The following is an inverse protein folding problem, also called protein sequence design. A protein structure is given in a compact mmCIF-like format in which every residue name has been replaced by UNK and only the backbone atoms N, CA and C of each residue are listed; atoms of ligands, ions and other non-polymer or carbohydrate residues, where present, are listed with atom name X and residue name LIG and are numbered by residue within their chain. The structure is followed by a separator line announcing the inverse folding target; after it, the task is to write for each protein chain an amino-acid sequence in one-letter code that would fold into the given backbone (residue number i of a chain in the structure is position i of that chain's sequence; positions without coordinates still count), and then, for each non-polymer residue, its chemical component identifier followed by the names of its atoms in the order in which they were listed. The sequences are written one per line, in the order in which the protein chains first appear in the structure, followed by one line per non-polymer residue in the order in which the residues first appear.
data_IF_688042414624
#
_entry.id   IF_688042414624
#
_cell.length_a   1.000
_cell.length_b   1.000
_cell.length_c   1.000
_cell.angle_alpha   90.00
_cell.angle_beta   90.00
_cell.angle_gamma   90.00
#
_symmetry.space_group_name_H-M   'P 1'
#
loop_
_entity.id
_entity.type
_entity.pdbx_description
1 polymer ?
#
# COMPACT_ATOMS: atom_id res chain seq x y z
N UNK A 1 -15.54 -41.03 5.66
CA UNK A 1 -14.46 -41.44 5.29
C UNK A 1 -13.27 -41.24 5.06
N UNK A 2 -13.23 -40.53 4.27
CA UNK A 2 -11.53 -39.74 4.02
C UNK A 2 -11.21 -38.77 4.94
N UNK A 3 -11.86 -38.18 5.82
CA UNK A 3 -11.42 -37.15 6.89
C UNK A 3 -10.64 -38.07 7.95
N UNK A 4 -10.98 -39.21 8.27
CA UNK A 4 -10.98 -39.97 9.60
C UNK A 4 -9.39 -40.59 9.51
N UNK A 5 -8.68 -41.01 8.03
CA UNK A 5 -7.76 -41.64 8.17
C UNK A 5 -6.93 -40.52 7.17
N UNK A 6 -5.47 -40.61 7.64
CA UNK A 6 -4.52 -40.08 6.40
C UNK A 6 -4.12 -41.21 5.93
N UNK A 7 -4.30 -41.01 4.20
CA UNK A 7 -3.87 -42.01 3.59
C UNK A 7 -1.92 -41.59 3.27
N UNK A 8 -1.46 -43.05 3.20
CA UNK A 8 -0.15 -42.98 3.19
C UNK A 8 0.10 -42.28 1.82
N UNK A 9 1.54 -41.76 1.10
CA UNK A 9 1.79 -42.00 -0.32
C UNK A 9 1.64 -43.00 -1.08
N UNK A 10 1.76 -44.12 -0.67
CA UNK A 10 1.97 -45.55 -0.84
C UNK A 10 1.02 -45.92 -1.10
N UNK A 11 -0.79 -45.31 -0.54
CA UNK A 11 -1.76 -46.36 -0.80
C UNK A 11 -2.33 -45.64 -1.86
N UNK A 12 -1.43 -44.84 -3.02
CA UNK A 12 -2.11 -43.91 -4.82
C UNK A 12 -2.39 -45.05 -5.58
N UNK A 13 -3.40 -44.52 -5.79
CA UNK A 13 -3.74 -45.53 -7.44
C UNK A 13 -3.80 -44.75 -8.40
N UNK A 14 -2.12 -44.38 -9.37
CA UNK A 14 -2.05 -43.92 -10.74
C UNK A 14 -1.99 -42.98 -10.29
N UNK A 15 -2.21 -41.75 -11.16
CA UNK A 15 -2.03 -40.39 -11.41
C UNK A 15 -2.71 -39.84 -10.41
N UNK A 16 -2.22 -38.70 -9.94
CA UNK A 16 -2.81 -37.61 -8.88
C UNK A 16 -4.12 -37.26 -8.94
N UNK A 17 -3.94 -36.95 -10.48
CA UNK A 17 -5.62 -36.12 -10.86
C UNK A 17 -6.34 -36.90 -10.84
N UNK A 18 -6.14 -38.62 -10.92
CA UNK A 18 -7.13 -39.55 -10.95
C UNK A 18 -7.75 -40.40 -9.59
N UNK A 19 -6.78 -39.86 -8.05
CA UNK A 19 -7.23 -40.51 -7.60
C UNK A 19 -8.60 -39.70 -6.33
N UNK A 20 -9.12 -40.07 -6.14
CA UNK A 20 -10.98 -39.80 -5.41
C UNK A 20 -10.55 -38.75 -4.81
N UNK A 21 -9.56 -39.03 -3.48
CA UNK A 21 -9.16 -37.71 -3.24
C UNK A 21 -8.55 -36.74 -2.98
N UNK A 22 -8.05 -37.00 -4.02
CA UNK A 22 -7.62 -35.49 -4.51
C UNK A 22 -8.83 -33.93 -5.78
N UNK A 23 -9.25 -35.59 -6.24
CA UNK A 23 -10.69 -34.83 -6.91
C UNK A 23 -11.84 -34.27 -5.71
N UNK A 24 -12.12 -35.09 -4.71
CA UNK A 24 -12.89 -34.56 -3.66
C UNK A 24 -12.01 -33.27 -2.78
N UNK A 25 -10.85 -33.17 -2.92
CA UNK A 25 -10.14 -31.63 -2.25
C UNK A 25 -10.15 -30.75 -3.13
N UNK A 26 -10.18 -30.96 -4.44
CA UNK A 26 -10.21 -29.65 -5.91
C UNK A 26 -12.33 -28.95 -5.59
N UNK A 27 -12.87 -30.35 -5.36
CA UNK A 27 -14.33 -29.92 -4.98
C UNK A 27 -14.13 -29.16 -3.99
N UNK A 28 -14.02 -29.69 -2.72
CA UNK A 28 -14.12 -28.69 -1.78
C UNK A 28 -13.20 -27.44 -1.88
N UNK A 29 -12.10 -26.89 -2.43
CA UNK A 29 -11.67 -26.10 -2.75
C UNK A 29 -12.51 -24.99 -3.36
N UNK A 30 -13.47 -25.88 -4.50
CA UNK A 30 -14.27 -25.02 -5.17
C UNK A 30 -15.61 -25.03 -4.57
N UNK A 31 -16.33 -25.22 -3.57
CA UNK A 31 -16.98 -24.98 -2.89
C UNK A 31 -17.13 -24.26 -1.28
N UNK A 32 -15.67 -24.00 -1.50
CA UNK A 32 -15.27 -23.08 -0.19
C UNK A 32 -15.56 -21.50 -1.05
N UNK A 33 -14.85 -21.61 -2.30
CA UNK A 33 -15.09 -20.28 -3.27
C UNK A 33 -16.60 -20.17 -3.66
N UNK A 34 -17.20 -21.23 -3.92
CA UNK A 34 -18.98 -21.02 -4.47
C UNK A 34 -19.27 -20.23 -2.65
N UNK A 35 -19.22 -20.97 -1.37
CA UNK A 35 -19.77 -20.12 -0.42
C UNK A 35 -18.94 -18.73 -0.08
N UNK A 36 -18.03 -18.01 -0.42
CA UNK A 36 -17.45 -16.90 -0.01
C UNK A 36 -18.58 -16.24 -0.73
N UNK A 37 -18.97 -16.47 -1.82
CA UNK A 37 -19.73 -15.81 -3.15
C UNK A 37 -21.26 -15.48 -2.29
N UNK A 38 -21.67 -16.62 -1.35
CA UNK A 38 -23.11 -16.84 -0.99
C UNK A 38 -23.06 -15.94 0.35
N UNK A 39 -21.87 -15.68 0.83
CA UNK A 39 -21.92 -15.34 2.13
C UNK A 39 -22.05 -14.03 1.91
N UNK A 40 -21.21 -13.40 0.56
CA UNK A 40 -21.19 -11.85 -0.28
C UNK A 40 -22.63 -11.69 -0.31
N UNK A 41 -23.35 -12.43 -0.77
CA UNK A 41 -25.01 -11.84 -1.20
C UNK A 41 -25.46 -11.99 -0.01
N UNK A 42 -25.35 -12.70 1.05
CA UNK A 42 -26.32 -12.69 2.27
C UNK A 42 -25.71 -11.79 2.55
N UNK A 43 -24.50 -11.09 2.79
CA UNK A 43 -23.83 -9.62 3.45
C UNK A 43 -24.58 -8.61 2.78
N UNK A 44 -24.79 -8.72 1.62
CA UNK A 44 -25.55 -7.51 0.75
C UNK A 44 -26.93 -7.60 0.67
N UNK A 45 -27.55 -8.53 0.84
CA UNK A 45 -28.85 -8.87 1.66
C UNK A 45 -29.72 -8.34 3.24
N UNK A 46 -28.39 -8.78 4.33
CA UNK A 46 -28.27 -8.56 5.52
C UNK A 46 -28.62 -6.28 5.30
N UNK A 47 -27.60 -6.22 5.01
CA UNK A 47 -27.06 -4.73 4.49
C UNK A 47 -28.62 -3.72 4.55
N UNK A 48 -28.83 -4.11 2.90
CA UNK A 48 -29.89 -3.68 2.16
C UNK A 48 -31.06 -3.77 3.28
N UNK A 49 -31.36 -4.56 3.97
CA UNK A 49 -32.72 -4.37 5.34
C UNK A 49 -32.29 -3.71 6.53
N UNK A 50 -30.95 -4.18 6.66
CA UNK A 50 -30.49 -3.53 7.83
C UNK A 50 -30.76 -2.17 8.37
N UNK A 51 -30.00 -1.47 6.80
CA UNK A 51 -29.83 -0.32 6.79
C UNK A 51 -31.18 0.80 7.12
N UNK A 52 -32.35 0.47 7.29
CA UNK A 52 -33.45 1.06 7.65
C UNK A 52 -33.61 1.42 9.24
N UNK A 53 -32.36 0.47 10.12
CA UNK A 53 -32.79 0.37 11.61
C UNK A 53 -30.84 1.13 11.62
N UNK A 54 -29.92 1.11 10.84
CA UNK A 54 -28.51 1.82 11.16
C UNK A 54 -27.80 1.77 10.29
N UNK A 55 -28.17 2.68 9.22
CA UNK A 55 -27.35 3.17 7.77
C UNK A 55 -25.90 3.68 8.20
N UNK A 56 -25.62 3.85 8.96
CA UNK A 56 -23.77 4.06 9.50
C UNK A 56 -23.09 2.87 9.46
N UNK A 57 -23.98 1.60 10.02
CA UNK A 57 -23.19 0.53 10.50
C UNK A 57 -22.52 -0.37 9.08
N UNK A 58 -22.40 -0.23 7.74
CA UNK A 58 -21.98 -0.18 6.97
C UNK A 58 -20.74 0.61 6.86
N UNK A 59 -20.60 1.48 7.24
CA UNK A 59 -19.07 2.26 7.34
C UNK A 59 -18.54 2.24 8.14
N UNK A 60 -18.76 1.27 9.20
CA UNK A 60 -18.11 1.25 10.26
C UNK A 60 -17.16 -0.02 10.17
N UNK A 61 -18.65 -1.14 10.03
CA UNK A 61 -17.81 -2.27 9.95
C UNK A 61 -17.32 -3.25 8.30
N UNK A 62 -16.23 -3.25 7.69
CA UNK A 62 -15.98 -3.73 6.54
C UNK A 62 -15.66 -5.13 6.01
N UNK A 63 -15.95 -5.99 7.05
CA UNK A 63 -15.64 -7.51 7.60
C UNK A 63 -17.22 -7.65 7.28
N UNK A 64 -17.56 -8.97 6.28
CA UNK A 64 -18.39 -9.39 5.81
C UNK A 64 -19.25 -9.99 7.38
N UNK A 65 -18.75 -10.99 7.52
CA UNK A 65 -18.97 -11.99 8.67
C UNK A 65 -19.07 -11.28 9.99
N UNK A 66 -18.33 -10.09 10.15
CA UNK A 66 -18.22 -9.34 11.28
C UNK A 66 -19.45 -8.16 11.47
N UNK A 67 -19.65 -8.27 10.15
CA UNK A 67 -21.48 -7.18 10.20
C UNK A 67 -22.08 -8.12 10.46
N UNK A 68 -22.39 -9.10 9.73
CA UNK A 68 -23.62 -10.22 9.89
C UNK A 68 -23.92 -10.67 11.88
N UNK A 69 -22.82 -10.98 12.18
CA UNK A 69 -22.14 -11.32 13.60
C UNK A 69 -22.80 -9.83 14.41
N UNK A 70 -22.27 -8.70 14.18
CA UNK A 70 -22.78 -7.31 14.63
C UNK A 70 -24.47 -6.64 14.41
N UNK A 71 -24.74 -7.52 13.54
CA UNK A 71 -26.22 -7.51 13.21
C UNK A 71 -26.89 -8.39 14.01
N UNK A 72 -27.09 -9.26 13.80
CA UNK A 72 -27.27 -10.10 14.74
C UNK A 72 -27.36 -10.13 16.29
N UNK A 73 -26.23 -9.52 16.74
CA UNK A 73 -26.07 -9.39 18.62
C UNK A 73 -26.90 -7.95 18.52
N UNK A 74 -27.21 -7.10 17.41
CA UNK A 74 -27.47 -5.65 17.73
C UNK A 74 -29.10 -5.89 17.87
N UNK A 75 -29.52 -5.89 16.63
CA UNK A 75 -31.30 -5.92 16.08
C UNK A 75 -31.76 -4.52 16.26
N UNK A 76 -33.09 -4.92 17.27
CA UNK A 76 -33.28 -3.39 17.25
C UNK A 76 -33.04 -2.21 18.42
N UNK A 77 -32.40 -3.35 19.34
CA UNK A 77 -31.65 -2.28 20.70
C UNK A 77 -30.46 -2.06 20.47
N UNK A 78 -30.24 -1.01 20.27
CA UNK A 78 -28.70 -0.67 19.78
C UNK A 78 -28.13 0.61 21.06
N UNK A 79 -28.74 0.14 22.40
CA UNK A 79 -28.16 0.43 23.52
C UNK A 79 -27.34 -0.98 23.88
N UNK A 80 -27.64 -2.06 23.70
CA UNK A 80 -26.83 -2.98 23.81
C UNK A 80 -25.07 -2.85 23.33
N UNK A 81 -24.61 -2.58 22.62
CA UNK A 81 -23.73 -2.13 22.31
C UNK A 81 -22.29 -1.95 23.19
N UNK A 82 -22.69 -1.51 24.29
CA UNK A 82 -22.46 -0.68 25.65
C UNK A 82 -21.79 -2.37 26.32
N UNK A 83 -22.58 -2.98 26.61
CA UNK A 83 -22.31 -3.78 27.84
C UNK A 83 -22.59 -5.41 27.26
N UNK A 84 -22.27 -5.17 25.97
CA UNK A 84 -22.60 -7.10 25.13
C UNK A 84 -20.94 -7.60 24.74
N UNK A 85 -20.58 -8.41 25.79
CA UNK A 85 -19.36 -9.36 25.94
C UNK A 85 -19.35 -10.48 24.41
N UNK A 86 -20.07 -10.43 23.89
CA UNK A 86 -19.88 -10.89 22.46
C UNK A 86 -19.39 -10.26 21.28
N UNK A 87 -20.17 -8.86 21.28
CA UNK A 87 -19.76 -7.72 20.32
C UNK A 87 -17.89 -7.21 20.43
N UNK A 88 -18.10 -7.36 21.94
CA UNK A 88 -16.36 -7.51 22.64
C UNK A 88 -15.12 -8.71 21.88
N UNK A 89 -15.69 -9.63 21.64
CA UNK A 89 -15.28 -11.11 21.52
C UNK A 89 -14.98 -10.57 19.95
N UNK A 90 -16.06 -10.11 18.98
CA UNK A 90 -15.97 -9.82 17.58
C UNK A 90 -15.11 -8.90 17.05
N UNK A 91 -15.39 -7.47 17.82
CA UNK A 91 -15.05 -5.90 17.30
C UNK A 91 -13.82 -5.96 18.50
N UNK A 92 -13.35 -4.81 16.96
CA UNK A 92 -12.15 -4.24 18.43
C UNK A 92 -12.85 -2.93 19.60
N UNK A 93 -12.44 -2.71 20.71
CA UNK A 93 -12.67 -2.12 21.68
C UNK A 93 -13.15 -0.36 20.80
N UNK A 94 -12.08 0.21 20.10
CA UNK A 94 -11.98 1.28 18.87
C UNK A 94 -13.50 1.26 18.22
N UNK A 95 -13.55 0.07 17.53
CA UNK A 95 -14.85 -0.15 16.99
C UNK A 95 -15.98 0.14 17.69
N UNK A 96 -16.02 -0.40 18.75
CA UNK A 96 -17.04 -0.59 19.90
C UNK A 96 -17.70 1.03 20.16
N UNK A 97 -16.72 1.33 20.63
CA UNK A 97 -16.64 3.07 20.69
C UNK A 97 -17.31 3.61 19.81
N UNK A 98 -16.69 3.56 18.47
CA UNK A 98 -17.18 4.32 17.26
C UNK A 98 -18.70 3.91 17.10
N UNK A 99 -19.21 2.68 17.04
CA UNK A 99 -20.48 2.02 16.76
C UNK A 99 -21.22 2.74 18.25
N UNK A 100 -21.02 3.00 19.50
CA UNK A 100 -21.85 3.06 20.74
C UNK A 100 -21.98 4.48 20.26
N UNK A 101 -21.07 5.54 20.23
CA UNK A 101 -21.35 7.35 19.59
C UNK A 101 -22.40 7.00 18.19
N UNK A 102 -21.99 6.73 17.19
CA UNK A 102 -22.49 6.14 16.32
C UNK A 102 -23.98 6.18 16.41
N UNK A 103 -24.45 4.64 17.11
CA UNK A 103 -25.73 4.43 17.83
C UNK A 103 -26.54 5.41 18.52
N UNK A 104 -26.29 6.19 19.83
CA UNK A 104 -26.45 7.24 20.13
C UNK A 104 -27.38 8.72 19.52
N UNK A 105 -26.84 8.44 18.06
CA UNK A 105 -27.24 9.24 17.01
C UNK A 105 -27.52 9.16 15.74
N UNK A 106 -28.26 8.23 15.93
CA UNK A 106 -28.25 7.45 14.55
C UNK A 106 -30.06 7.83 13.63
N UNK A 107 -30.80 8.28 12.59
CA UNK A 107 -31.56 8.63 12.16
C UNK A 107 -32.69 7.96 11.66
N UNK A 108 -32.11 6.20 12.27
CA UNK A 108 -32.65 5.25 11.86
C UNK A 108 -33.85 5.02 12.36
N UNK A 109 -35.05 3.95 11.33
CA UNK A 109 -36.29 3.15 12.35
C UNK A 109 -36.45 2.16 12.43
N UNK A 110 -37.22 1.58 13.66
CA UNK A 110 -36.97 0.09 14.16
C UNK A 110 -38.40 -0.80 12.67
N UNK A 111 -37.50 -1.92 13.08
CA UNK A 111 -37.47 -2.73 12.08
C UNK A 111 -38.69 -3.47 12.49
N UNK A 112 -39.85 -3.92 11.73
CA UNK A 112 -40.89 -4.90 12.40
C UNK A 112 -40.28 -6.26 12.56
N UNK A 113 -41.23 -7.03 13.18
CA UNK A 113 -40.85 -8.54 13.51
C UNK A 113 -40.52 -9.22 12.65
N UNK A 114 -40.92 -9.11 11.76
CA UNK A 114 -41.01 -10.33 10.28
C UNK A 114 -39.44 -9.67 9.72
N UNK A 115 -39.37 -8.07 9.48
CA UNK A 115 -38.20 -7.72 9.05
C UNK A 115 -36.99 -8.11 9.98
N UNK A 116 -36.94 -8.30 11.25
CA UNK A 116 -36.14 -8.37 12.29
C UNK A 116 -35.66 -10.17 11.63
N UNK A 117 -37.00 -10.84 11.60
CA UNK A 117 -36.65 -12.63 11.44
C UNK A 117 -35.76 -12.68 10.46
N UNK A 118 -36.27 -11.98 9.12
CA UNK A 118 -35.48 -12.41 7.75
C UNK A 118 -33.93 -11.88 8.10
N UNK A 119 -33.46 -10.97 8.86
CA UNK A 119 -32.02 -10.10 8.82
C UNK A 119 -31.35 -11.66 9.88
N UNK A 120 -32.45 -12.33 10.57
CA UNK A 120 -31.86 -12.74 11.95
C UNK A 120 -31.46 -14.14 11.49
N UNK A 121 -32.18 -15.08 10.18
CA UNK A 121 -32.19 -15.88 9.32
C UNK A 121 -31.34 -15.98 8.57
N UNK A 122 -30.88 -14.99 8.21
CA UNK A 122 -29.75 -14.53 7.22
C UNK A 122 -28.52 -14.59 7.77
N UNK A 123 -28.63 -14.04 8.88
CA UNK A 123 -26.81 -14.11 9.73
C UNK A 123 -26.89 -15.69 10.29
N UNK A 124 -27.68 -16.35 10.24
CA UNK A 124 -27.40 -17.72 10.87
C UNK A 124 -27.30 -18.67 9.89
N UNK A 125 -27.99 -18.53 8.80
CA UNK A 125 -27.24 -18.80 7.65
C UNK A 125 -25.92 -18.62 7.22
N UNK A 126 -25.71 -17.88 7.20
CA UNK A 126 -24.21 -17.08 6.98
C UNK A 126 -23.03 -17.67 8.04
N UNK A 127 -23.57 -17.46 9.28
CA UNK A 127 -22.48 -18.12 10.24
C UNK A 127 -22.44 -19.69 9.77
N UNK A 128 -23.56 -20.41 9.88
CA UNK A 128 -23.60 -21.83 9.35
C UNK A 128 -22.39 -22.47 8.22
N UNK A 129 -22.61 -21.67 7.06
CA UNK A 129 -21.75 -21.54 6.22
C UNK A 129 -21.04 -21.00 6.54
N UNK A 130 -19.89 -20.15 7.49
CA UNK A 130 -18.44 -20.04 7.73
C UNK A 130 -18.21 -21.05 8.06
N UNK A 131 -18.84 -22.03 9.17
CA UNK A 131 -18.79 -22.85 9.95
C UNK A 131 -18.34 -24.11 8.82
N UNK A 132 -19.32 -24.16 8.07
CA UNK A 132 -18.68 -25.00 6.72
C UNK A 132 -17.32 -25.29 6.40
N UNK A 133 -16.88 -23.76 5.60
CA UNK A 133 -16.10 -23.27 5.41
C UNK A 133 -14.93 -23.48 5.91
N UNK A 134 -14.70 -23.30 7.42
CA UNK A 134 -13.67 -23.69 8.42
C UNK A 134 -13.30 -25.18 8.30
N UNK A 135 -14.33 -25.59 8.64
CA UNK A 135 -14.32 -27.61 8.32
C UNK A 135 -13.58 -27.55 6.91
N UNK A 136 -13.99 -26.67 5.87
CA UNK A 136 -13.70 -27.43 4.55
C UNK A 136 -11.98 -27.32 4.45
N UNK A 137 -11.65 -25.92 5.38
CA UNK A 137 -9.75 -25.67 5.53
C UNK A 137 -9.09 -26.84 6.60
N UNK A 138 -10.17 -27.10 7.56
CA UNK A 138 -9.24 -27.58 8.21
C UNK A 138 -8.87 -29.38 7.58
N UNK A 139 -9.87 -29.35 6.90
CA UNK A 139 -9.75 -30.84 5.89
C UNK A 139 -9.02 -30.48 4.73
N UNK A 140 -8.23 -29.56 4.03
CA UNK A 140 -7.54 -29.52 3.09
C UNK A 140 -6.34 -29.10 3.71
N UNK A 141 -6.18 -28.39 4.42
CA UNK A 141 -4.73 -28.35 5.88
C UNK A 141 -4.93 -29.79 5.84
N UNK A 142 -5.20 -30.63 6.58
CA UNK A 142 -4.79 -32.10 7.20
C UNK A 142 -4.31 -33.20 5.06
N UNK A 143 -4.47 -32.02 4.67
CA UNK A 143 -4.03 -32.55 3.03
C UNK A 143 -3.35 -32.04 2.42
N UNK A 144 -2.75 -30.55 3.22
CA UNK A 144 -1.92 -30.07 2.12
C UNK A 144 -0.22 -30.32 1.74
N UNK A 145 -0.07 -31.34 2.72
CA UNK A 145 1.63 -31.87 2.31
C UNK A 145 1.68 -32.89 1.22
N UNK A 146 0.17 -33.05 0.79
CA UNK A 146 0.52 -34.23 -0.07
C UNK A 146 -0.12 -33.75 -1.64
N UNK A 147 -0.59 -32.24 -1.15
CA UNK A 147 -0.91 -31.36 -2.86
C UNK A 147 -0.16 -30.71 -3.51
N UNK A 148 0.33 -29.62 -1.70
CA UNK A 148 1.06 -28.64 -2.33
C UNK A 148 2.57 -28.96 -1.37
N UNK A 149 3.67 -29.88 -1.41
CA UNK A 149 4.42 -30.47 -0.34
C UNK A 149 5.37 -28.98 -0.22
N UNK A 150 5.64 -28.74 -1.49
CA UNK A 150 7.04 -27.59 -1.63
C UNK A 150 6.05 -26.36 -1.36
N UNK A 151 5.05 -26.10 -1.15
CA UNK A 151 4.42 -24.67 -0.66
C UNK A 151 4.37 -24.59 0.93
N UNK A 152 3.49 -26.00 1.21
CA UNK A 152 3.41 -25.98 3.03
C UNK A 152 5.09 -25.92 3.23
N UNK A 153 6.18 -26.35 2.73
CA UNK A 153 7.63 -26.28 3.28
C UNK A 153 8.01 -24.79 3.68
N UNK A 154 7.22 -24.16 3.08
CA UNK A 154 8.14 -22.57 2.78
C UNK A 154 7.31 -21.62 3.56
N UNK A 155 5.81 -21.74 3.29
CA UNK A 155 4.46 -20.77 4.30
C UNK A 155 3.80 -21.59 5.49
N UNK A 156 3.85 -22.84 5.72
CA UNK A 156 3.35 -23.95 6.61
C UNK A 156 2.06 -24.47 5.59
N UNK A 157 1.36 -25.43 6.43
CA UNK A 157 0.10 -26.13 6.11
C UNK A 157 -0.96 -24.78 5.63
N UNK A 158 -1.40 -24.20 7.04
CA UNK A 158 -2.66 -23.70 7.31
C UNK A 158 -2.66 -22.75 6.19
N UNK A 159 -1.63 -21.55 6.38
CA UNK A 159 -1.12 -20.65 5.07
C UNK A 159 -1.15 -21.06 3.53
N UNK A 160 -1.31 -22.39 3.21
CA UNK A 160 -1.20 -22.90 1.93
C UNK A 160 -2.43 -23.15 1.66
N UNK A 161 -3.26 -23.88 2.76
CA UNK A 161 -4.81 -24.03 2.55
C UNK A 161 -5.16 -22.61 2.41
N UNK A 162 -4.92 -21.57 2.83
CA UNK A 162 -5.75 -20.08 2.82
C UNK A 162 -5.95 -19.64 1.22
N UNK A 163 -4.39 -19.62 0.68
CA UNK A 163 -4.04 -19.29 -0.26
C UNK A 163 -4.48 -20.20 -1.30
N UNK A 164 -4.62 -21.48 -1.23
CA UNK A 164 -5.03 -22.44 -2.43
C UNK A 164 -6.91 -22.09 -2.20
N UNK A 165 -7.20 -21.55 -1.30
CA UNK A 165 -8.79 -21.59 -0.77
C UNK A 165 -9.17 -20.31 -1.85
N UNK A 166 -8.55 -18.92 -1.49
CA UNK A 166 -8.74 -17.44 -2.53
C UNK A 166 -8.21 -17.46 -3.54
N UNK A 167 -7.54 -18.37 -3.75
CA UNK A 167 -6.72 -18.49 -5.28
C UNK A 167 -7.91 -19.59 -6.22
N UNK A 168 -8.97 -20.37 -5.34
CA UNK A 168 -9.35 -21.15 -6.10
C UNK A 168 -8.61 -22.46 -6.74
N UNK A 169 -8.02 -22.95 -5.82
CA UNK A 169 -6.67 -24.26 -6.59
C UNK A 169 -5.49 -23.81 -7.13
N UNK A 170 -4.97 -24.87 -7.25
CA UNK A 170 -3.70 -24.90 -6.70
C UNK A 170 -3.15 -24.49 -8.75
N UNK A 171 -4.06 -24.71 -9.23
CA UNK A 171 -3.85 -24.14 -10.96
C UNK A 171 -3.86 -22.74 -11.28
N UNK A 172 -4.97 -22.56 -10.52
CA UNK A 172 -5.16 -21.20 -10.40
C UNK A 172 -4.40 -20.38 -9.77
N UNK A 173 -3.48 -20.53 -8.82
CA UNK A 173 -2.05 -20.30 -7.88
C UNK A 173 -1.25 -19.83 -8.72
N UNK A 174 -1.06 -21.29 -8.93
CA UNK A 174 0.25 -21.42 -10.19
C UNK A 174 0.61 -20.31 -10.98
N UNK A 175 -0.19 -20.26 -11.51
CA UNK A 175 -1.15 -19.04 -12.73
C UNK A 175 -0.56 -17.59 -12.30
N UNK A 176 -0.98 -17.28 -10.71
CA UNK A 176 -0.99 -16.13 -10.54
C UNK A 176 0.40 -15.39 -10.19
N UNK A 177 0.59 -14.07 -10.81
CA UNK A 177 2.18 -13.44 -10.14
C UNK A 177 2.11 -12.95 -8.62
N UNK A 178 4.19 -13.22 -8.53
CA UNK A 178 3.99 -13.15 -7.08
C UNK A 178 3.44 -11.55 -6.28
N UNK A 179 3.06 -10.40 -6.73
CA UNK A 179 2.52 -9.28 -6.21
C UNK A 179 1.33 -9.80 -6.26
N UNK A 180 0.31 -10.32 -6.65
CA UNK A 180 -1.12 -10.62 -6.10
C UNK A 180 -0.63 -11.51 -4.91
N UNK A 181 0.13 -12.54 -5.41
CA UNK A 181 -0.11 -13.82 -4.28
C UNK A 181 0.44 -12.95 -2.55
N UNK A 182 1.35 -11.84 -2.81
CA UNK A 182 1.78 -11.39 -1.33
C UNK A 182 0.73 -10.36 -0.72
N UNK A 183 -0.36 -10.40 -1.68
CA UNK A 183 -1.81 -9.59 -0.95
C UNK A 183 -3.40 -10.46 -1.00
N UNK A 184 -3.10 -12.00 -1.41
CA UNK A 184 -4.25 -12.36 -1.00
C UNK A 184 -4.55 -12.37 0.61
N UNK A 185 -5.90 -12.51 0.78
CA UNK A 185 -6.32 -12.14 2.06
C UNK A 185 -6.31 -10.72 2.57
N UNK A 186 -5.32 -9.99 1.92
CA UNK A 186 -5.48 -8.81 2.69
C UNK A 186 -6.74 -8.30 2.81
N UNK A 187 -7.14 -7.78 3.86
CA UNK A 187 -8.60 -7.54 4.31
C UNK A 187 -8.27 -5.93 3.88
N UNK A 188 -9.84 -5.11 3.55
CA UNK A 188 -9.31 -3.48 3.71
C UNK A 188 -9.91 -3.76 5.35
N UNK A 189 -9.30 -2.68 6.05
CA UNK A 189 -9.71 -1.88 7.24
C UNK A 189 -9.79 -0.68 7.39
N UNK A 190 -10.88 -0.32 7.94
CA UNK A 190 -11.24 1.67 8.44
C UNK A 190 -10.38 2.33 9.13
N UNK A 191 -9.63 3.06 8.84
CA UNK A 191 -8.84 3.57 10.06
C UNK A 191 -10.18 4.33 11.01
N UNK A 192 -10.28 3.58 12.25
CA UNK A 192 -11.03 3.45 13.20
C UNK A 192 -9.94 5.17 14.04
N UNK A 193 -10.60 5.79 14.22
CA UNK A 193 -10.66 7.24 14.80
C UNK A 193 -8.88 7.69 14.73
N UNK A 194 -8.68 8.58 15.77
CA UNK A 194 -7.54 9.24 15.75
C UNK A 194 -6.24 8.95 15.81
N UNK A 195 -6.26 7.52 15.04
CA UNK A 195 -4.64 6.77 15.05
C UNK A 195 -4.04 7.19 13.63
N UNK A 196 -3.06 7.67 13.72
CA UNK A 196 -1.80 7.90 12.53
C UNK A 196 -1.10 6.78 12.30
N UNK A 197 -1.67 5.12 13.05
CA UNK A 197 -0.93 4.25 13.01
C UNK A 197 -1.33 3.59 11.46
N UNK A 198 -0.42 3.82 10.67
CA UNK A 198 -0.60 3.25 8.77
C UNK A 198 -0.69 2.03 8.71
N UNK A 199 -2.03 2.32 8.39
CA UNK A 199 -3.12 0.68 7.59
C UNK A 199 -1.31 -0.06 6.89
N UNK A 200 -0.70 -0.89 7.63
CA UNK A 200 0.16 -2.05 6.67
C UNK A 200 -0.25 -2.52 5.24
N UNK A 201 0.45 -1.55 3.80
CA UNK A 201 -0.33 -1.97 2.93
C UNK A 201 0.27 -3.57 2.27
N UNK A 202 -0.78 -3.85 1.96
CA UNK A 202 0.04 -5.10 1.09
C UNK A 202 0.29 -6.68 2.07
N UNK A 203 -0.11 -6.12 3.01
CA UNK A 203 -0.23 -7.29 4.37
C UNK A 203 -1.42 -8.49 4.03
N UNK A 204 -1.36 -9.91 3.41
CA UNK A 204 -2.45 -11.05 2.95
C UNK A 204 -1.57 -12.07 4.09
N UNK A 205 -2.23 -13.00 4.00
CA UNK A 205 -1.92 -14.56 4.47
C UNK A 205 0.12 -14.46 4.18
N UNK A 206 0.55 -14.39 3.17
CA UNK A 206 1.59 -14.32 3.71
C UNK A 206 2.99 -13.55 4.45
N UNK A 207 2.41 -12.81 4.48
CA UNK A 207 2.54 -11.21 5.65
C UNK A 207 2.29 -12.11 6.76
N UNK A 208 1.49 -12.48 7.18
CA UNK A 208 1.14 -13.60 8.45
C UNK A 208 1.84 -15.07 9.09
N UNK A 209 2.55 -15.36 7.55
CA UNK A 209 3.51 -16.56 7.92
C UNK A 209 4.72 -16.49 8.90
N UNK A 210 4.79 -17.27 9.85
CA UNK A 210 5.79 -16.90 10.87
C UNK A 210 6.90 -16.54 10.51
N UNK A 211 7.68 -17.40 9.33
CA UNK A 211 9.04 -17.11 8.02
C UNK A 211 8.82 -15.48 8.45
N UNK A 212 7.51 -14.96 8.13
CA UNK A 212 7.18 -13.25 7.92
C UNK A 212 7.24 -12.77 9.38
N UNK A 213 7.09 -13.21 10.36
CA UNK A 213 6.34 -12.56 11.84
C UNK A 213 7.75 -12.41 12.48
N UNK A 214 8.69 -13.52 12.12
CA UNK A 214 9.96 -14.09 13.04
C UNK A 214 11.13 -12.83 12.49
N UNK A 215 10.61 -12.20 11.37
CA UNK A 215 11.73 -11.00 11.35
C UNK A 215 11.39 -9.82 11.80
N UNK A 216 12.41 -8.96 12.08
CA UNK A 216 12.30 -7.41 12.85
C UNK A 216 11.24 -6.82 11.87
N UNK A 217 10.43 -5.89 12.26
CA UNK A 217 9.42 -5.19 11.67
C UNK A 217 9.47 -4.15 10.54
N UNK A 218 11.17 -3.62 10.29
CA UNK A 218 10.86 -3.24 9.16
C UNK A 218 11.92 -3.96 8.21
N UNK A 219 11.79 -5.25 8.27
CA UNK A 219 11.94 -6.45 6.59
C UNK A 219 11.35 -6.81 6.66
N UNK A 220 9.69 -7.06 7.57
CA UNK A 220 8.99 -8.31 7.32
C UNK A 220 8.48 -7.49 5.93
N UNK A 221 8.14 -6.20 5.62
CA UNK A 221 7.73 -5.88 3.99
C UNK A 221 8.29 -6.45 2.77
N UNK A 222 10.20 -6.56 3.12
CA UNK A 222 11.14 -7.04 2.15
C UNK A 222 10.61 -9.20 2.25
N UNK A 223 10.90 -9.21 3.74
CA UNK A 223 10.32 -10.47 3.86
C UNK A 223 9.34 -11.22 2.63
N UNK A 224 8.10 -10.66 3.38
CA UNK A 224 6.47 -11.14 2.11
C UNK A 224 7.13 -11.03 0.90
N UNK A 225 7.37 -10.04 0.26
CA UNK A 225 7.69 -9.97 -1.14
C UNK A 225 8.57 -11.24 -1.45
N UNK A 226 9.70 -11.72 -1.23
CA UNK A 226 10.34 -12.58 -0.78
C UNK A 226 10.05 -14.00 -0.40
N UNK A 227 9.00 -14.32 0.32
CA UNK A 227 8.63 -15.40 0.55
C UNK A 227 7.34 -15.45 -0.49
N UNK A 228 6.42 -14.44 -0.73
CA UNK A 228 5.63 -14.85 -1.89
C UNK A 228 6.06 -15.12 -3.39
N UNK A 229 7.15 -14.55 -3.32
CA UNK A 229 8.45 -14.46 -4.94
C UNK A 229 8.60 -16.53 -5.02
N UNK A 230 9.13 -16.98 -3.70
CA UNK A 230 9.31 -18.19 -3.99
C UNK A 230 8.36 -19.60 -3.75
N UNK A 231 7.13 -18.93 -2.99
CA UNK A 231 5.92 -19.28 -2.63
C UNK A 231 5.12 -19.54 -4.41
N UNK A 232 5.32 -18.66 -4.97
CA UNK A 232 4.60 -18.85 -6.46
C UNK A 232 5.21 -19.99 -7.08
N UNK A 233 6.13 -19.87 -6.88
CA UNK A 233 7.63 -21.04 -7.65
C UNK A 233 7.44 -22.10 -7.37
N UNK A 234 6.72 -22.83 -6.16
CA UNK A 234 7.01 -23.55 -5.61
C UNK A 234 5.39 -24.17 -5.61
N UNK A 235 4.16 -23.25 -5.99
CA UNK A 235 3.48 -23.87 -6.18
C UNK A 235 2.82 -24.30 -8.32
N UNK A 236 4.14 -23.75 -8.79
CA UNK A 236 4.22 -24.04 -9.78
C UNK A 236 4.80 -25.24 -10.28
N UNK A 237 5.34 -25.63 -9.20
CA UNK A 237 6.20 -26.76 -9.27
C UNK A 237 5.80 -27.99 -8.64
N UNK A 238 4.67 -27.74 -7.63
CA UNK A 238 3.72 -28.41 -7.42
C UNK A 238 2.49 -28.84 -7.75
N UNK A 239 2.15 -27.87 -8.55
CA UNK A 239 1.26 -27.75 -10.18
C UNK A 239 1.50 -29.01 -11.42
N UNK A 240 2.81 -28.84 -11.57
CA UNK A 240 3.43 -29.51 -12.31
C UNK A 240 3.98 -31.02 -11.26
N UNK A 241 3.58 -31.22 -10.38
CA UNK A 241 3.88 -32.77 -9.59
C UNK A 241 5.37 -33.48 -9.90
N UNK A 242 6.11 -32.41 -9.99
CA UNK A 242 7.73 -32.80 -10.21
C UNK A 242 8.10 -33.01 -8.82
N UNK A 243 8.06 -32.50 -8.11
CA UNK A 243 8.91 -32.56 -6.70
C UNK A 243 7.78 -32.96 -5.21
N UNK A 244 7.23 -34.45 -5.45
CA UNK A 244 6.28 -34.89 -4.64
C UNK A 244 6.74 -34.76 -2.64
N UNK A 245 8.28 -34.83 -3.13
CA UNK A 245 8.93 -34.78 -1.25
C UNK A 245 9.08 -33.24 -0.57
N UNK A 246 8.65 -32.72 -1.24
CA UNK A 246 8.87 -31.06 -1.04
C UNK A 246 10.41 -30.79 -1.00
N UNK A 247 11.65 -31.37 -1.75
CA UNK A 247 12.85 -31.07 -1.66
C UNK A 247 12.94 -29.49 -2.11
N UNK A 248 11.88 -29.14 -3.09
CA UNK A 248 12.30 -27.68 -3.81
C UNK A 248 11.46 -26.79 -2.84
N UNK A 249 10.58 -27.05 -1.83
CA UNK A 249 10.13 -26.39 -0.96
C UNK A 249 10.79 -25.57 -0.01
N UNK A 250 11.75 -27.04 0.25
CA UNK A 250 13.26 -26.86 1.14
C UNK A 250 14.33 -26.28 0.68
N UNK A 251 14.90 -26.33 -0.29
CA UNK A 251 16.31 -25.68 -0.61
C UNK A 251 15.37 -24.29 -1.11
N UNK A 252 14.21 -23.41 -1.51
CA UNK A 252 13.68 -22.70 -1.40
C UNK A 252 13.01 -21.98 0.27
N UNK A 253 12.95 -22.94 1.03
CA UNK A 253 13.50 -22.33 2.30
C UNK A 253 14.60 -21.76 2.71
N UNK A 254 15.74 -22.43 2.35
CA UNK A 254 17.13 -22.19 3.03
C UNK A 254 17.39 -20.73 2.39
N UNK A 255 16.61 -20.94 1.23
CA UNK A 255 17.10 -19.69 -0.08
C UNK A 255 16.12 -18.63 0.49
N UNK A 256 15.31 -18.60 1.42
CA UNK A 256 14.51 -17.31 1.69
C UNK A 256 15.28 -17.20 3.11
N UNK A 257 15.54 -18.36 4.36
CA UNK A 257 16.39 -18.07 5.46
C UNK A 257 17.86 -17.32 5.39
N UNK A 258 18.57 -17.67 4.61
CA UNK A 258 20.30 -17.02 4.22
C UNK A 258 20.28 -15.56 3.36
N UNK A 259 18.93 -15.15 2.88
CA UNK A 259 18.58 -14.07 2.47
C UNK A 259 18.03 -12.65 3.36
N UNK A 260 16.75 -13.38 4.13
CA UNK A 260 16.54 -12.71 5.76
C UNK A 260 17.53 -12.70 6.42
N UNK A 261 18.50 -13.72 6.98
CA UNK A 261 19.52 -13.12 7.90
C UNK A 261 20.81 -12.34 7.32
N UNK A 262 21.45 -12.74 5.76
CA UNK A 262 21.85 -11.36 5.28
C UNK A 262 21.47 -9.53 4.89
N UNK A 263 19.88 -9.78 5.36
CA UNK A 263 19.57 -8.31 5.45
C UNK A 263 19.28 -8.13 7.07
N UNK A 264 19.49 -9.05 8.08
CA UNK A 264 19.81 -8.63 9.63
C UNK A 264 21.03 -8.11 9.56
N UNK A 265 22.15 -8.60 8.80
CA UNK A 265 23.91 -8.23 8.83
C UNK A 265 23.32 -7.10 8.86
N UNK A 266 24.61 -6.29 9.82
CA UNK A 266 24.74 -4.66 10.24
C UNK A 266 25.27 -4.21 8.94
N UNK A 267 25.29 -2.86 8.06
CA UNK A 267 26.46 -2.68 7.17
C UNK A 267 28.24 -2.67 7.98
N UNK A 268 28.91 -3.21 7.37
CA UNK A 268 30.42 -3.15 8.15
C UNK A 268 30.82 -2.08 8.27
N UNK A 269 31.24 -1.75 9.07
CA UNK A 269 31.71 -0.27 9.94
C UNK A 269 32.57 0.92 9.05
N UNK A 270 32.10 1.82 8.52
CA UNK A 270 33.05 2.31 7.72
C UNK A 270 34.16 3.01 8.58
N UNK A 271 35.48 2.87 7.77
CA UNK A 271 36.37 2.99 8.32
C UNK A 271 36.44 5.02 7.81
N UNK A 272 37.07 5.48 9.63
CA UNK A 272 37.08 7.32 8.91
C UNK A 272 38.03 7.26 7.84
N UNK A 273 37.52 8.53 6.66
CA UNK A 273 38.48 7.93 5.80
C UNK A 273 39.13 10.08 6.04
N UNK A 274 40.42 9.68 6.46
CA UNK A 274 41.27 10.69 6.83
C UNK A 274 40.55 12.22 5.73
N UNK A 275 40.55 13.11 6.47
CA UNK A 275 40.56 14.22 5.53
C UNK A 275 42.04 14.34 4.45
N UNK A 276 41.81 15.17 3.52
CA UNK A 276 42.63 15.20 2.58
C UNK A 276 43.78 16.06 3.06
N UNK A 277 45.07 15.78 3.08
CA UNK A 277 46.19 16.51 3.09
C UNK A 277 45.89 18.26 2.62
N UNK A 278 45.85 18.93 3.90
CA UNK A 278 45.45 20.81 3.30
C UNK A 278 46.85 20.68 2.54
N UNK A 279 47.02 20.65 1.59
CA UNK A 279 47.91 20.85 0.52
C UNK A 279 47.32 22.24 -0.91
N UNK A 280 47.91 23.15 -0.39
CA UNK A 280 47.50 24.53 -1.09
C UNK A 280 47.99 24.13 -2.66
N UNK A 281 47.31 23.25 -3.43
CA UNK A 281 47.78 23.32 -4.97
C UNK A 281 47.20 24.53 -5.62
N UNK A 282 47.51 24.96 -6.38
CA UNK A 282 47.60 25.77 -7.47
C UNK A 282 45.79 25.70 -8.16
N UNK A 283 45.74 27.17 -8.03
CA UNK A 283 43.63 27.01 -8.25
C UNK A 283 43.83 26.93 -9.82
N UNK A 284 43.13 26.44 -10.46
CA UNK A 284 42.61 25.61 -11.87
C UNK A 284 41.97 26.90 -12.06
N UNK A 285 42.28 27.96 -12.75
CA UNK A 285 41.81 28.78 -13.33
C UNK A 285 40.99 28.56 -15.12
N UNK A 286 39.75 28.15 -14.62
CA UNK A 286 38.86 27.73 -15.73
C UNK A 286 37.79 28.88 -15.88
N UNK A 287 37.83 29.22 -17.81
CA UNK A 287 36.91 29.93 -17.97
C UNK A 287 35.65 29.13 -18.43
N UNK A 288 35.08 30.02 -19.18
CA UNK A 288 33.73 28.99 -20.29
C UNK A 288 32.23 29.17 -19.34
N UNK A 289 31.33 29.43 -20.69
CA UNK A 289 29.80 29.82 -19.94
C UNK A 289 28.86 29.12 -18.92
N UNK A 290 29.85 27.88 -19.18
CA UNK A 290 29.37 26.75 -17.44
C UNK A 290 29.77 27.14 -16.47
N UNK A 291 31.31 27.39 -16.68
CA UNK A 291 32.28 27.72 -15.01
C UNK A 291 31.65 28.82 -15.02
N UNK A 292 31.65 30.05 -15.88
CA UNK A 292 30.78 31.67 -15.24
C UNK A 292 29.46 31.00 -14.77
N UNK A 293 28.65 30.28 -15.28
CA UNK A 293 27.14 30.31 -14.64
C UNK A 293 27.21 29.45 -13.48
N UNK A 294 28.41 28.85 -13.30
CA UNK A 294 28.65 27.96 -11.32
C UNK A 294 28.96 28.56 -10.50
N UNK A 295 29.76 29.68 -11.10
CA UNK A 295 30.34 30.51 -10.26
C UNK A 295 29.88 31.87 -9.53
N UNK A 296 28.80 32.18 -10.67
CA UNK A 296 27.33 33.07 -10.48
C UNK A 296 26.66 32.73 -9.20
N UNK A 297 27.00 31.60 -9.24
CA UNK A 297 25.86 30.51 -8.32
C UNK A 297 26.07 30.77 -6.96
N UNK A 298 27.29 30.69 -6.53
CA UNK A 298 28.31 30.70 -5.19
C UNK A 298 28.89 32.25 -4.99
N UNK A 299 29.48 32.84 -6.25
CA UNK A 299 29.86 34.53 -5.60
C UNK A 299 28.85 35.15 -5.11
N UNK A 300 29.10 36.23 -4.55
CA UNK A 300 28.64 37.35 -3.74
C UNK A 300 27.69 38.00 -4.83
N UNK A 301 26.58 38.34 -4.86
CA UNK A 301 25.60 39.01 -5.68
C UNK A 301 25.97 40.93 -5.56
N UNK A 302 26.36 41.54 -6.69
CA UNK A 302 26.34 42.96 -6.59
C UNK A 302 25.23 43.55 -5.53
N UNK A 303 24.37 43.48 -5.82
CA UNK A 303 23.23 43.65 -4.44
C UNK A 303 23.84 43.67 -2.60
N UNK A 304 24.49 42.22 -2.72
CA UNK A 304 25.16 41.84 -1.77
C UNK A 304 26.18 42.57 -1.18
N UNK A 305 27.28 42.96 -2.60
CA UNK A 305 28.64 43.62 -2.77
C UNK A 305 28.00 45.39 -2.10
N UNK A 306 27.32 45.59 -2.48
CA UNK A 306 26.65 46.99 -2.38
C UNK A 306 26.15 47.21 -0.37
N UNK A 307 25.63 46.15 -0.57
CA UNK A 307 25.36 45.77 1.46
C UNK A 307 26.45 46.00 1.86
N UNK A 308 27.35 45.46 1.84
CA UNK A 308 28.65 44.92 2.45
C UNK A 308 29.55 46.29 2.12
N UNK A 309 29.41 47.25 1.64
CA UNK A 309 29.98 49.06 1.72
C UNK A 309 29.23 49.51 2.21
N UNK A 310 30.20 50.04 3.85
CA UNK A 310 29.78 51.05 4.85
C UNK A 310 30.43 52.24 3.98
N UNK A 311 29.96 53.41 4.24
CA UNK A 311 29.76 55.05 4.36
C UNK A 311 31.04 54.90 5.57
N UNK A 312 32.26 55.60 5.57
CA UNK A 312 33.03 56.25 6.69
C UNK A 312 32.39 57.52 7.14
N UNK A 313 31.52 57.69 8.26
CA UNK A 313 31.24 58.52 9.16
C UNK A 313 29.81 58.68 9.08
N UNK A 314 29.16 57.98 8.63
CA UNK A 314 27.70 57.93 8.44
C UNK A 314 27.17 57.12 9.78
N UNK A 315 26.28 57.78 10.25
CA UNK A 315 25.35 56.58 11.04
C UNK A 315 24.56 55.91 9.50
N UNK A 316 24.20 54.75 9.81
CA UNK A 316 23.69 53.80 9.05
C UNK A 316 22.09 53.65 9.36
N UNK A 317 20.97 53.41 8.44
CA UNK A 317 19.74 53.39 8.76
C UNK A 317 19.69 51.84 8.96
N UNK A 318 19.20 51.18 10.30
CA UNK A 318 18.88 49.72 10.13
C UNK A 318 17.57 49.25 9.56
N UNK A 319 17.43 48.32 8.65
CA UNK A 319 16.22 47.87 8.15
C UNK A 319 15.02 47.55 9.08
N UNK A 320 15.40 47.08 9.92
CA UNK A 320 14.72 46.40 11.02
C UNK A 320 14.78 46.92 12.59
N UNK A 321 13.75 47.12 13.15
CA UNK A 321 13.66 47.40 14.44
C UNK A 321 14.43 46.86 15.62
N UNK A 322 14.11 45.71 15.24
CA UNK A 322 14.30 44.10 15.92
C UNK A 322 15.53 43.72 15.81
N UNK A 323 16.22 43.53 14.88
CA UNK A 323 17.13 42.73 14.59
C UNK A 323 18.79 44.07 14.49
N UNK A 324 19.37 43.65 15.67
CA UNK A 324 20.56 45.26 15.68
C UNK A 324 21.63 44.11 15.09
N UNK A 325 22.14 45.01 13.60
CA UNK A 325 23.10 44.67 13.03
C UNK A 325 22.98 44.49 11.62
N UNK A 326 21.15 44.48 11.47
CA UNK A 326 21.41 44.48 9.97
C UNK A 326 21.48 45.59 9.29
N UNK A 327 22.40 46.22 8.98
CA UNK A 327 22.62 47.08 8.11
C UNK A 327 22.09 47.31 7.02
N UNK A 328 22.05 48.33 5.69
CA UNK A 328 22.01 48.18 4.37
C UNK A 328 22.89 48.92 3.79
N UNK A 329 24.10 49.47 4.55
CA UNK A 329 25.01 49.83 3.86
C UNK A 329 24.69 50.65 3.15
N UNK A 330 25.39 51.02 2.01
CA UNK A 330 25.42 52.20 0.75
C UNK A 330 23.91 51.46 -0.01
N UNK A 331 22.58 50.80 0.17
CA UNK A 331 22.18 50.25 -0.49
C UNK A 331 20.71 51.25 -0.14
N UNK A 332 20.44 52.33 -1.35
CA UNK A 332 19.57 53.11 -1.06
C UNK A 332 20.29 54.51 -0.43
N UNK A 333 21.10 55.04 -0.59
CA UNK A 333 21.70 56.46 0.23
C UNK A 333 22.14 56.81 -1.11
N UNK A 334 22.56 56.55 -2.27
CA UNK A 334 23.03 56.99 -3.38
C UNK A 334 21.82 57.54 -4.23
N UNK A 335 21.61 58.80 -4.64
CA UNK A 335 20.97 59.68 -4.94
C UNK A 335 20.01 58.95 -5.97
N UNK A 336 18.90 59.70 -6.66
CA UNK A 336 17.82 59.19 -7.37
C UNK A 336 17.74 59.27 -8.91
N UNK A 337 19.54 59.14 -9.20
CA UNK A 337 19.76 59.17 -10.35
C UNK A 337 20.91 57.98 -11.42
N UNK A 338 20.89 56.76 -10.58
CA UNK A 338 21.82 56.37 -10.64
C UNK A 338 21.17 54.60 -10.73
N UNK A 339 20.94 53.55 -11.52
CA UNK A 339 20.17 52.64 -11.49
C UNK A 339 20.22 51.36 -10.04
N UNK A 340 19.89 51.32 -9.47
CA UNK A 340 19.76 50.53 -8.36
C UNK A 340 20.14 48.65 -8.90
N UNK A 341 21.59 48.41 -8.46
CA UNK A 341 21.50 47.43 -8.07
C UNK A 341 20.31 45.91 -8.50
N UNK A 342 20.31 45.89 -9.26
CA UNK A 342 18.87 44.70 -9.74
C UNK A 342 19.02 43.10 -9.09
N UNK A 343 17.74 43.23 -8.39
CA UNK A 343 18.31 41.97 -7.72
C UNK A 343 18.32 40.55 -8.70
N UNK A 344 19.33 39.84 -8.61
CA UNK A 344 19.55 38.54 -9.59
C UNK A 344 18.76 37.54 -9.17
N UNK A 345 18.03 37.42 -10.44
CA UNK A 345 16.53 36.13 -10.34
C UNK A 345 17.35 34.90 -10.07
N UNK A 346 18.82 34.79 -10.73
CA UNK A 346 19.69 33.66 -10.31
C UNK A 346 19.67 33.11 -9.02
N UNK A 347 19.99 34.38 -7.95
CA UNK A 347 19.73 33.72 -6.81
C UNK A 347 18.41 33.14 -5.84
N UNK A 348 17.52 33.39 -6.87
CA UNK A 348 16.09 32.09 -6.18
C UNK A 348 16.33 31.45 -5.84
N UNK A 349 16.11 30.44 -4.85
CA UNK A 349 16.70 29.02 -3.88
C UNK A 349 16.00 27.93 -5.04
N UNK A 350 16.90 27.42 -5.73
CA UNK A 350 16.08 26.29 -6.37
C UNK A 350 15.87 25.07 -5.98
N UNK A 351 15.00 24.32 -6.07
CA UNK A 351 14.39 22.54 -5.46
C UNK A 351 15.74 22.49 -5.97
N UNK A 352 15.95 21.34 -5.43
CA UNK A 352 16.56 19.99 -5.50
C UNK A 352 15.98 19.13 -6.43
N UNK A 353 16.90 18.36 -7.41
CA UNK A 353 16.33 17.31 -8.65
C UNK A 353 15.56 16.54 -8.03
N UNK A 354 15.92 16.02 -6.79
CA UNK A 354 15.22 14.84 -6.04
C UNK A 354 13.68 15.43 -5.40
N UNK A 355 14.10 16.81 -4.97
CA UNK A 355 12.83 17.31 -4.17
C UNK A 355 11.73 17.97 -5.15
N UNK A 356 12.41 18.36 -6.73
CA UNK A 356 11.51 18.44 -8.39
C UNK A 356 10.32 16.92 -8.00
N UNK A 357 11.34 16.38 -8.18
CA UNK A 357 10.50 14.95 -8.53
C UNK A 357 9.92 13.98 -7.75
N UNK A 358 9.95 14.67 -6.46
CA UNK A 358 9.14 14.37 -5.31
C UNK A 358 7.95 14.98 -5.10
N UNK A 359 8.07 16.59 -5.58
CA UNK A 359 6.91 17.67 -5.55
C UNK A 359 6.21 17.38 -6.88
N UNK A 360 6.48 16.72 -7.90
CA UNK A 360 5.91 16.79 -9.57
C UNK A 360 5.06 15.30 -9.00
N UNK A 361 5.69 14.55 -8.48
CA UNK A 361 4.83 13.19 -8.34
C UNK A 361 3.72 13.44 -7.40
N UNK A 362 4.02 14.24 -6.56
CA UNK A 362 2.15 14.64 -5.57
C UNK A 362 1.28 15.56 -6.34
N UNK A 363 1.81 16.19 -6.99
CA UNK A 363 0.90 16.71 -8.28
C UNK A 363 0.51 16.08 -9.17
N UNK A 364 0.78 14.88 -9.87
CA UNK A 364 0.39 13.89 -10.65
C UNK A 364 -0.83 13.21 -9.82
N UNK A 365 -0.83 13.16 -8.34
CA UNK A 365 -1.82 12.43 -7.20
C UNK A 365 -2.58 13.49 -7.08
N UNK A 366 -2.54 14.64 -7.17
CA UNK A 366 -3.26 16.09 -6.32
C UNK A 366 -4.50 16.21 -7.06
N UNK A 367 -5.13 15.05 -7.31
CA UNK A 367 -6.65 15.36 -7.49
C UNK A 367 -7.65 15.60 -6.07
N UNK A 368 -8.40 16.70 -5.82
CA UNK A 368 -9.44 17.37 -4.49
C UNK A 368 -10.19 17.69 -5.47
N UNK A 369 -11.63 17.67 -5.66
CA UNK A 369 -13.02 16.60 -4.28
C UNK A 369 -13.30 16.45 -6.07
N UNK A 370 -14.57 15.73 -5.41
CA UNK A 370 -15.52 15.42 -4.20
C UNK A 370 -16.48 14.12 -4.51
N UNK A 371 -16.84 12.82 -3.14
CA UNK A 371 -18.38 12.41 -3.25
C UNK A 371 -18.70 11.42 -3.77
N UNK A 372 -19.20 10.31 -3.35
CA UNK A 372 -20.23 9.04 -3.70
C UNK A 372 -18.82 7.64 -4.10
N UNK A 373 -18.64 6.70 -3.69
CA UNK A 373 -18.52 4.84 -3.88
C UNK A 373 -17.03 4.76 -4.03
N UNK A 374 -16.73 4.10 -3.23
CA UNK A 374 -16.79 2.37 -3.62
C UNK A 374 -16.90 1.61 -4.78
N UNK A 375 -16.10 0.94 -5.06
CA UNK A 375 -15.41 0.17 -6.14
C UNK A 375 -14.34 1.59 -6.86
N UNK A 376 -13.04 1.40 -6.79
CA UNK A 376 -11.70 1.78 -7.42
C UNK A 376 -11.58 1.07 -9.02
N UNK A 377 -12.69 1.07 -9.78
CA UNK A 377 -12.20 0.36 -11.17
C UNK A 377 -11.18 1.33 -11.83
N UNK A 378 -10.52 0.41 -12.13
CA UNK A 378 -9.27 0.22 -12.52
C UNK A 378 -9.25 1.72 -14.21
N UNK A 379 -10.44 1.74 -14.58
CA UNK A 379 -10.74 2.26 -15.78
C UNK A 379 -11.36 3.44 -15.59
N UNK A 380 -11.83 4.07 -14.52
CA UNK A 380 -12.23 5.46 -13.69
C UNK A 380 -11.07 6.97 -14.03
N UNK A 381 -11.53 7.47 -15.05
CA UNK A 381 -10.53 8.51 -15.29
C UNK A 381 -11.07 9.56 -14.78
N UNK A 382 -9.79 10.16 -13.73
CA UNK A 382 -10.26 11.38 -12.41
C UNK A 382 -10.64 12.71 -13.32
N UNK A 383 -11.95 12.70 -12.77
CA UNK A 383 -12.83 13.97 -13.11
C UNK A 383 -12.05 15.00 -12.38
N UNK A 384 -11.64 16.25 -12.88
CA UNK A 384 -11.51 17.63 -11.95
C UNK A 384 -12.35 18.45 -11.72
N UNK A 385 -12.98 18.94 -11.12
CA UNK A 385 -13.31 20.15 -10.64
C UNK A 385 -13.23 21.23 -9.87
N UNK A 386 -13.25 22.21 -11.40
CA UNK A 386 -13.07 23.95 -11.12
C UNK A 386 -14.03 24.85 -11.27
N UNK A 387 -13.61 25.62 -10.57
CA UNK A 387 -15.21 26.34 -10.36
C UNK A 387 -15.78 27.58 -11.16
N UNK A 388 -15.48 27.14 -12.26
CA UNK A 388 -15.32 28.26 -13.34
C UNK A 388 -15.69 27.55 -14.51
N UNK A 389 -15.48 26.41 -14.83
CA UNK A 389 -16.00 25.91 -16.61
C UNK A 389 -16.40 24.06 -16.24
N UNK A 390 -17.60 23.93 -16.55
CA UNK A 390 -18.25 22.60 -16.16
C UNK A 390 -17.63 21.33 -16.16
N UNK A 391 -18.28 19.87 -16.49
CA UNK A 391 -17.52 18.89 -16.04
C UNK A 391 -16.87 18.86 -17.55
N UNK A 392 -15.30 18.81 -17.73
CA UNK A 392 -14.86 18.12 -18.51
C UNK A 392 -13.76 17.18 -18.30
N UNK A 393 -13.74 16.34 -19.20
CA UNK A 393 -13.49 14.84 -18.78
C UNK A 393 -11.57 14.65 -19.66
N UNK A 394 -10.77 16.05 -19.86
CA UNK A 394 -9.91 16.39 -20.09
C UNK A 394 -9.39 17.02 -19.10
N UNK A 395 -7.94 16.35 -18.51
CA UNK A 395 -6.88 17.25 -17.90
C UNK A 395 -6.36 17.81 -18.34
N UNK A 396 -6.56 19.60 -18.41
CA UNK A 396 -5.56 20.76 -19.22
C UNK A 396 -4.34 20.47 -19.28
N UNK A 397 -3.78 20.00 -17.70
CA UNK A 397 -2.54 19.98 -17.50
C UNK A 397 -1.88 18.66 -18.24
N UNK A 398 -2.57 17.74 -18.40
CA UNK A 398 -2.06 17.05 -19.56
C UNK A 398 -1.72 16.71 -20.53
N UNK A 399 -2.30 18.07 -21.65
CA UNK A 399 -2.40 18.49 -22.67
C UNK A 399 -1.03 19.44 -22.77
N UNK A 400 -0.67 20.57 -22.13
CA UNK A 400 0.46 20.94 -21.70
C UNK A 400 1.59 20.32 -21.18
N UNK A 401 1.37 19.73 -20.36
CA UNK A 401 2.54 18.37 -20.02
C UNK A 401 2.98 17.52 -21.34
N UNK A 402 1.80 17.17 -22.16
CA UNK A 402 2.43 16.75 -23.62
C UNK A 402 2.60 17.64 -24.59
N UNK A 403 2.46 18.91 -24.60
CA UNK A 403 3.14 20.21 -25.56
C UNK A 403 4.79 20.43 -24.91
N UNK A 404 4.73 20.51 -23.54
CA UNK A 404 6.19 20.55 -22.54
C UNK A 404 7.07 19.61 -22.99
N UNK A 405 6.53 18.04 -23.23
CA UNK A 405 7.32 17.18 -23.31
C UNK A 405 7.56 17.12 -24.90
N UNK A 406 6.67 17.25 -25.88
CA UNK A 406 6.71 17.51 -27.08
C UNK A 406 7.56 18.38 -27.77
N UNK A 407 7.97 19.64 -26.53
CA UNK A 407 8.87 20.81 -26.67
C UNK A 407 10.01 20.30 -26.28
N UNK A 408 10.03 19.23 -25.56
CA UNK A 408 11.43 19.10 -24.41
C UNK A 408 12.80 18.59 -25.74
N UNK A 409 13.62 19.53 -25.89
CA UNK A 409 14.55 18.88 -26.88
C UNK A 409 15.57 18.17 -26.45
N UNK A 410 16.05 17.30 -27.23
CA UNK A 410 16.94 16.45 -26.86
C UNK A 410 17.86 16.02 -25.76
N UNK A 411 18.18 17.45 -24.83
CA UNK A 411 19.22 17.65 -23.89
C UNK A 411 18.47 18.69 -22.83
N UNK A 412 16.93 17.91 -22.80
CA UNK A 412 15.83 18.93 -21.38
C UNK A 412 16.76 18.54 -20.23
N UNK A 413 16.65 19.03 -19.07
CA UNK A 413 17.10 18.51 -17.71
C UNK A 413 15.80 17.69 -16.88
N UNK A 414 14.99 16.98 -17.49
CA UNK A 414 13.77 16.38 -17.08
C UNK A 414 13.70 15.01 -18.22
N UNK A 415 13.80 15.49 -19.68
CA UNK A 415 13.84 14.26 -19.94
C UNK A 415 14.62 13.08 -20.00
N UNK A 416 14.61 11.52 -20.23
CA UNK A 416 15.49 11.04 -20.08
C UNK A 416 15.59 10.45 -21.39
N UNK A 417 17.05 9.79 -22.04
CA UNK A 417 17.52 9.46 -22.68
C UNK A 417 16.40 8.36 -23.67
N UNK A 418 15.89 8.38 -24.74
CA UNK A 418 14.61 7.74 -25.69
C UNK A 418 15.41 6.91 -26.37
N UNK A 419 15.13 5.95 -26.35
CA UNK A 419 16.30 4.64 -27.35
C UNK A 419 14.87 5.13 -28.46
N UNK A 420 16.16 4.90 -29.85
CA UNK A 420 14.75 5.19 -31.03
C UNK A 420 15.21 3.47 -31.34
N UNK A 421 14.31 2.60 -31.66
CA UNK A 421 14.00 1.14 -32.22
C UNK A 421 14.26 1.77 -33.76
N UNK A 422 15.46 1.54 -34.67
CA UNK A 422 15.53 1.33 -35.77
C UNK A 422 14.43 0.90 -36.40
N UNK A 423 13.41 1.88 -37.26
CA UNK A 423 12.98 1.55 -38.25
C UNK A 423 13.35 0.94 -39.56
N UNK A 424 13.15 -0.59 -39.82
CA UNK A 424 13.63 -1.16 -41.14
C UNK A 424 12.40 -0.38 -42.29
N UNK A 425 13.15 0.51 -43.23
CA UNK A 425 12.77 0.37 -44.50
C UNK A 425 12.24 -0.71 -45.25
#
# INVERSE_FOLDING_TARGET
MYSQRQRTSSEMLGNVESDPEYRLIVDANALAVDVDNEISIIHKFAKEKYQKRFPELESLILGEIEYLLAVKELGNDLDQVKNNEKLQAILTQATIMIVSVTASTTQGTFLTPAEKAQIDEACDMAIELNNIKTKIYEYVESRMTFIAPNLSMIVGASTAAKLLGIAGGLTKLSKMPACNVQVLGSQKKTLAGFSKTQMLPHTGYVFFSQIVQDTPPDLRRKAARLVAAKAVLAARVDACHESVHGEIGLKFKEDIEKKLDKLQEPPPVKFIKPLPKPIEGSKKKRGGKRVRKMKERYALTEFRKHANRMNFGDIEEDAYQDDLGYSRGTIGKTGAGIRLPQVDEKTKVRISKTLQKNLQKQQVYGGSTTVKRQIVSGTASSVAFTPLQGLEIVNPQAAEKSQTEMNAKYFSNTSGFLSVGKRTT
#
